data_IF_064082100999
#
_entry.id   IF_064082100999
#
_cell.length_a   1.000
_cell.length_b   1.000
_cell.length_c   1.000
_cell.angle_alpha   90.00
_cell.angle_beta   90.00
_cell.angle_gamma   90.00
#
_symmetry.space_group_name_H-M   'P 1'
#
loop_
_entity.id
_entity.type
_entity.pdbx_description
1 polymer ?
#
# COMPACT_ATOMS: atom_id res chain seq x y z
N UNK A 1 11.05 11.18 -6.17
CA UNK A 1 11.72 10.10 -5.28
C UNK A 1 10.09 9.22 -4.84
N UNK A 2 10.30 8.51 -4.29
CA UNK A 2 9.17 7.71 -3.45
C UNK A 2 9.24 8.55 -2.22
N UNK A 3 7.77 9.01 -1.98
CA UNK A 3 7.61 10.03 -1.06
C UNK A 3 7.87 9.02 0.30
N UNK A 4 8.62 10.22 1.25
CA UNK A 4 9.10 9.27 2.88
C UNK A 4 8.07 8.52 3.53
N UNK A 5 6.52 9.13 3.22
CA UNK A 5 5.25 8.15 4.08
C UNK A 5 4.85 7.16 3.60
N UNK A 6 5.26 6.51 2.28
CA UNK A 6 4.94 5.20 1.61
C UNK A 6 5.42 4.07 2.11
N UNK A 7 7.19 4.44 2.77
CA UNK A 7 8.01 3.56 3.08
C UNK A 7 7.70 3.17 4.69
N UNK A 8 6.73 4.29 4.89
CA UNK A 8 6.55 4.42 6.36
C UNK A 8 5.44 3.75 6.53
N UNK A 9 4.52 3.39 5.68
CA UNK A 9 3.37 2.45 5.40
C UNK A 9 3.61 1.30 5.27
N UNK A 10 4.71 0.64 4.57
CA UNK A 10 5.28 -0.23 4.58
C UNK A 10 5.41 -1.10 5.30
N UNK A 11 6.70 -0.02 6.21
CA UNK A 11 6.82 -0.43 7.54
C UNK A 11 5.65 -0.88 8.84
N UNK A 12 4.88 -0.43 8.80
CA UNK A 12 3.53 -0.57 9.46
C UNK A 12 2.59 -1.43 8.80
N UNK A 13 2.34 -1.78 8.12
CA UNK A 13 1.56 -2.59 7.33
C UNK A 13 2.74 -4.27 7.40
N UNK A 14 3.62 -4.10 7.57
CA UNK A 14 5.21 -5.56 7.64
C UNK A 14 4.97 -5.86 9.49
N UNK A 15 4.98 -4.99 10.00
CA UNK A 15 4.95 -5.26 11.23
C UNK A 15 3.12 -5.57 11.81
N UNK A 16 2.36 -5.44 11.12
CA UNK A 16 0.71 -5.73 11.85
C UNK A 16 0.51 -6.94 11.46
N UNK A 17 1.38 -7.19 9.64
CA UNK A 17 0.71 -8.80 9.11
C UNK A 17 1.99 -9.71 8.85
N UNK A 18 3.26 -9.23 8.81
CA UNK A 18 4.54 -9.75 8.79
C UNK A 18 4.82 -9.62 7.31
N UNK A 19 3.75 -9.12 6.11
CA UNK A 19 3.82 -9.08 4.62
C UNK A 19 4.74 -7.88 4.25
N UNK A 20 5.49 -8.09 3.70
CA UNK A 20 6.64 -6.95 3.22
C UNK A 20 5.69 -6.63 1.78
N UNK A 21 5.36 -5.39 1.69
CA UNK A 21 5.19 -4.71 0.50
C UNK A 21 6.27 -4.02 -0.56
N UNK A 22 6.28 -4.11 -1.77
CA UNK A 22 6.85 -3.58 -2.01
C UNK A 22 6.39 -2.44 -3.41
N UNK A 23 7.00 -0.82 -3.22
CA UNK A 23 6.96 0.05 -4.32
C UNK A 23 7.47 -0.16 -5.29
N UNK A 24 6.49 -0.03 -6.37
CA UNK A 24 7.00 -0.36 -7.93
C UNK A 24 6.06 1.40 -8.51
N UNK A 25 6.98 1.64 -9.52
CA UNK A 25 6.85 2.87 -10.50
C UNK A 25 6.17 2.41 -11.74
N UNK A 26 5.28 3.11 -12.26
CA UNK A 26 4.48 2.55 -13.88
C UNK A 26 5.60 3.19 -14.58
N UNK A 27 6.17 2.18 -15.46
CA UNK A 27 7.25 2.89 -16.39
C UNK A 27 6.11 3.48 -17.58
N UNK A 28 7.56 4.87 -17.47
CA UNK A 28 6.58 5.64 -18.71
C UNK A 28 5.90 7.00 -17.95
N UNK A 29 5.59 6.86 -16.63
CA UNK A 29 4.69 7.36 -15.79
C UNK A 29 5.56 8.06 -14.65
N UNK A 30 6.33 8.77 -14.08
CA UNK A 30 7.61 8.90 -12.96
C UNK A 30 6.82 9.48 -11.76
N UNK A 31 5.48 9.84 -11.85
CA UNK A 31 4.36 10.16 -10.48
C UNK A 31 3.63 9.00 -10.20
N UNK A 32 3.38 8.23 -10.79
CA UNK A 32 2.65 7.08 -10.74
C UNK A 32 2.77 5.96 -9.51
N UNK A 33 2.81 5.12 -8.97
CA UNK A 33 3.45 4.20 -8.03
C UNK A 33 2.46 3.46 -7.21
N UNK A 34 2.52 2.13 -7.26
CA UNK A 34 1.67 1.12 -6.87
C UNK A 34 2.86 0.08 -5.60
N UNK A 35 1.76 0.18 -4.78
CA UNK A 35 2.32 -1.01 -3.55
C UNK A 35 2.19 -2.12 -3.91
N UNK A 36 3.21 -3.20 -4.11
CA UNK A 36 2.70 -4.41 -4.47
C UNK A 36 2.77 -5.45 -3.04
N UNK A 37 1.78 -6.05 -2.61
CA UNK A 37 2.11 -6.98 -1.48
C UNK A 37 1.77 -8.45 -1.75
N UNK A 38 2.96 -9.45 -1.74
CA UNK A 38 2.98 -10.44 -2.18
C UNK A 38 2.42 -11.45 -0.64
N UNK A 39 2.20 -12.82 -0.76
CA UNK A 39 1.93 -13.76 0.14
C UNK A 39 1.08 -13.20 0.83
N UNK A 40 0.04 -12.68 0.41
CA UNK A 40 -1.15 -12.43 1.42
C UNK A 40 -2.20 -13.67 1.91
N UNK A 41 -2.03 -14.14 2.89
CA UNK A 41 -2.77 -15.60 3.25
C UNK A 41 -4.11 -15.21 4.18
N UNK A 42 -4.01 -13.91 4.27
CA UNK A 42 -5.52 -13.34 4.81
C UNK A 42 -5.76 -11.90 4.89
N UNK A 43 -6.25 -12.17 3.66
CA UNK A 43 -7.19 -10.52 2.49
C UNK A 43 -7.64 -10.11 3.99
N UNK A 44 -9.09 -10.34 4.28
CA UNK A 44 -9.46 -9.65 5.30
C UNK A 44 -9.00 -8.85 6.09
N UNK A 45 -8.06 -9.90 7.12
CA UNK A 45 -7.19 -8.78 8.36
C UNK A 45 -6.15 -8.05 7.35
N UNK A 46 -5.55 -8.29 6.23
CA UNK A 46 -4.42 -7.43 5.57
C UNK A 46 -5.44 -6.03 5.32
N UNK A 47 -6.10 -6.06 4.47
CA UNK A 47 -7.08 -4.79 4.38
C UNK A 47 -7.32 -4.09 5.34
N UNK A 48 -7.66 -4.56 6.64
CA UNK A 48 -8.27 -3.90 7.92
C UNK A 48 -7.01 -3.17 8.51
N UNK A 49 -5.96 -4.27 8.64
CA UNK A 49 -4.60 -3.62 8.97
C UNK A 49 -4.18 -2.36 7.78
N UNK A 50 -4.26 -2.76 6.91
CA UNK A 50 -3.57 -1.53 5.94
C UNK A 50 -4.16 -0.25 5.35
N UNK A 51 -5.74 -0.51 5.88
CA UNK A 51 -7.26 0.50 6.00
C UNK A 51 -6.11 1.27 7.30
N UNK A 52 -6.31 0.80 8.61
CA UNK A 52 -5.84 1.47 10.02
C UNK A 52 -4.25 1.78 9.45
N UNK A 53 -3.30 1.25 8.99
CA UNK A 53 -1.70 2.04 8.93
C UNK A 53 -1.85 3.10 8.18
N UNK A 54 -2.77 3.20 6.95
CA UNK A 54 -3.49 4.07 5.94
C UNK A 54 -3.80 5.16 6.80
N UNK A 55 -4.87 5.22 7.85
CA UNK A 55 -5.33 5.99 8.34
C UNK A 55 -4.59 6.68 10.00
N UNK A 56 -3.39 5.47 10.14
CA UNK A 56 -2.66 6.46 11.52
C UNK A 56 -1.78 7.26 11.00
N UNK A 57 -1.00 7.15 9.73
CA UNK A 57 -0.01 7.96 8.84
C UNK A 57 -0.50 9.13 8.42
N UNK A 58 -2.27 9.28 8.60
CA UNK A 58 -3.24 10.58 7.26
C UNK A 58 -2.13 10.37 5.95
N UNK A 59 -2.24 9.77 5.44
CA UNK A 59 -1.95 8.98 4.08
C UNK A 59 -3.34 9.78 3.34
N UNK A 60 -4.47 9.73 3.80
CA UNK A 60 -5.87 10.19 3.38
C UNK A 60 -5.39 11.70 2.75
N UNK A 61 -4.43 12.83 3.30
CA UNK A 61 -4.11 14.08 2.66
C UNK A 61 -3.72 13.59 1.84
N UNK A 62 -2.42 12.41 1.41
CA UNK A 62 -2.05 12.78 0.37
C UNK A 62 -2.92 11.86 -1.12
N UNK A 63 -3.90 11.36 -0.62
CA UNK A 63 -4.68 10.87 -1.74
C UNK A 63 -5.19 11.74 -2.24
N UNK A 64 -5.17 11.97 -4.08
CA UNK A 64 -5.93 13.11 -4.07
C UNK A 64 -7.27 12.82 -3.93
N UNK A 65 -8.13 14.37 -3.34
CA UNK A 65 -9.71 13.99 -3.14
C UNK A 65 -10.74 13.36 -4.48
N UNK A 66 -10.70 12.23 -4.14
CA UNK A 66 -11.35 11.46 -4.95
C UNK A 66 -11.07 10.45 -5.68
N UNK A 67 -9.74 9.75 -5.55
CA UNK A 67 -8.93 8.55 -5.71
C UNK A 67 -8.60 8.13 -3.66
N UNK A 68 -9.76 7.07 -3.47
CA UNK A 68 -9.21 6.05 -2.50
C UNK A 68 -8.10 4.97 -3.18
N UNK A 69 -7.14 5.11 -1.94
CA UNK A 69 -6.20 3.68 -2.39
C UNK A 69 -6.72 2.90 -3.25
N UNK A 70 -6.70 2.42 -4.16
CA UNK A 70 -7.08 1.64 -5.37
C UNK A 70 -6.23 0.45 -5.31
N UNK A 71 -7.13 -0.91 -4.21
CA UNK A 71 -6.25 -2.03 -3.99
C UNK A 71 -6.70 -3.10 -5.26
N UNK A 72 -5.80 -3.84 -5.89
CA UNK A 72 -5.75 -4.49 -6.60
C UNK A 72 -5.17 -5.94 -6.68
N UNK A 73 -6.03 -6.59 -5.89
CA UNK A 73 -5.61 -8.26 -5.91
C UNK A 73 -5.80 -9.45 -7.03
N UNK A 74 -4.09 -9.81 -7.12
CA UNK A 74 -3.84 -10.85 -8.31
C UNK A 74 -3.67 -11.77 -7.73
N UNK A 75 -3.89 -13.53 -8.15
CA UNK A 75 -4.05 -15.16 -8.02
C UNK A 75 -3.02 -15.37 -9.01
N UNK A 76 -2.32 -16.41 -8.93
CA UNK A 76 -1.30 -17.28 -9.84
C UNK A 76 -2.50 -17.77 -10.76
N UNK A 77 -2.32 -18.22 -12.00
CA UNK A 77 -3.19 -18.97 -12.89
C UNK A 77 -3.11 -20.36 -12.66
#
# INVERSE_FOLDING_TARGET
MAEPWINQLLDAVSKATGITGRLMKKRGEPHLWTEVYENVTFEVKFERELAEAVGKLNATGFLQTGAGPHIECFEEP
#
